data_IF_424079797490
#
_entry.id   IF_424079797490
#
_cell.length_a   1.000
_cell.length_b   1.000
_cell.length_c   1.000
_cell.angle_alpha   90.00
_cell.angle_beta   90.00
_cell.angle_gamma   90.00
#
_symmetry.space_group_name_H-M   'P 1'
#
loop_
_entity.id
_entity.type
_entity.pdbx_description
1 polymer ?
#
# COMPACT_ATOMS: atom_id res chain seq x y z
N UNK A 1 27.99 6.68 -35.61
CA UNK A 1 27.64 5.25 -34.93
C UNK A 1 27.09 5.41 -33.11
N UNK A 2 25.23 5.24 -33.32
CA UNK A 2 24.73 5.48 -32.01
C UNK A 2 23.63 4.67 -32.00
N UNK A 3 23.89 3.76 -33.17
CA UNK A 3 22.33 2.95 -33.03
C UNK A 3 21.69 1.77 -31.71
N UNK A 4 23.24 0.79 -31.43
CA UNK A 4 22.43 0.24 -30.52
C UNK A 4 22.02 0.73 -28.96
N UNK A 5 22.58 2.22 -28.68
CA UNK A 5 22.18 2.37 -27.40
C UNK A 5 20.78 2.51 -26.93
N UNK A 6 19.99 3.20 -28.14
CA UNK A 6 18.85 3.38 -28.19
C UNK A 6 17.57 1.84 -28.05
N UNK A 7 17.70 1.29 -29.08
CA UNK A 7 17.29 -0.22 -29.12
C UNK A 7 16.92 -1.05 -27.72
N UNK A 8 18.69 -0.95 -27.31
CA UNK A 8 18.56 -1.59 -26.04
C UNK A 8 17.99 -0.96 -25.11
N UNK A 9 17.64 0.19 -24.93
CA UNK A 9 17.28 1.20 -23.60
C UNK A 9 15.60 0.77 -23.75
N UNK A 10 14.86 0.99 -25.27
CA UNK A 10 13.83 0.53 -24.89
C UNK A 10 13.33 -0.89 -24.97
N UNK A 11 14.19 -1.63 -24.98
CA UNK A 11 13.74 -3.15 -24.82
C UNK A 11 13.84 -3.29 -23.28
N UNK A 12 15.07 -2.72 -22.56
CA UNK A 12 14.97 -3.41 -21.13
C UNK A 12 13.99 -2.66 -20.63
N UNK A 13 13.13 -1.14 -21.32
CA UNK A 13 12.02 -0.84 -20.50
C UNK A 13 10.74 -1.99 -20.34
N UNK A 14 10.91 -2.54 -21.35
CA UNK A 14 9.99 -3.90 -22.04
C UNK A 14 9.33 -3.68 -23.23
N UNK A 15 9.41 -2.28 -23.53
CA UNK A 15 8.51 -2.08 -25.49
C UNK A 15 8.83 -2.80 -26.50
N UNK A 16 8.23 -3.52 -27.22
CA UNK A 16 8.39 -4.38 -28.37
C UNK A 16 9.27 -3.68 -29.18
N UNK A 17 9.96 -4.07 -29.53
CA UNK A 17 11.29 -3.94 -31.11
C UNK A 17 10.05 -3.25 -32.33
N UNK A 18 9.13 -3.92 -33.21
CA UNK A 18 8.32 -3.94 -34.09
C UNK A 18 7.73 -2.31 -33.58
N UNK A 19 7.59 -1.64 -32.07
CA UNK A 19 6.87 -0.83 -31.80
C UNK A 19 8.27 0.55 -31.90
N UNK A 20 8.93 0.15 -31.64
CA UNK A 20 10.20 1.07 -30.86
C UNK A 20 10.83 0.96 -32.56
N UNK A 21 10.75 0.79 -33.38
CA UNK A 21 11.41 0.89 -34.96
C UNK A 21 10.22 1.63 -35.33
N UNK A 22 8.63 1.32 -35.50
CA UNK A 22 7.98 2.23 -36.05
C UNK A 22 8.22 3.52 -35.78
N UNK A 23 8.43 3.75 -34.43
CA UNK A 23 8.27 5.50 -33.76
C UNK A 23 9.44 5.75 -34.00
N UNK A 24 10.72 5.65 -34.12
CA UNK A 24 12.08 5.71 -34.56
C UNK A 24 11.87 6.11 -36.19
N UNK A 25 11.32 5.42 -36.87
CA UNK A 25 11.41 5.46 -37.94
C UNK A 25 10.59 6.88 -38.38
N UNK A 26 9.69 7.15 -37.41
CA UNK A 26 8.72 8.69 -37.72
C UNK A 26 9.28 9.57 -37.05
N UNK A 27 9.82 9.46 -36.00
CA UNK A 27 10.68 10.71 -35.77
C UNK A 27 11.94 11.01 -36.03
N UNK A 28 13.18 9.91 -37.29
CA UNK A 28 13.98 9.95 -37.25
C UNK A 28 14.89 9.53 -36.18
N UNK A 29 16.41 9.59 -36.39
CA UNK A 29 17.38 9.29 -35.89
C UNK A 29 17.71 10.02 -34.31
N UNK A 30 17.76 11.43 -34.65
CA UNK A 30 17.85 12.66 -33.68
C UNK A 30 16.92 12.46 -32.77
N UNK A 31 15.79 11.84 -32.85
CA UNK A 31 14.83 12.13 -31.60
C UNK A 31 15.65 12.06 -30.24
N UNK A 32 15.04 12.74 -29.37
CA UNK A 32 15.02 12.52 -28.21
C UNK A 32 14.25 11.55 -27.17
N UNK A 33 15.13 10.62 -26.41
CA UNK A 33 14.42 9.48 -25.98
C UNK A 33 12.82 10.01 -25.28
N UNK A 34 12.78 11.14 -24.95
CA UNK A 34 11.88 11.34 -24.11
C UNK A 34 10.23 11.42 -25.19
N UNK A 35 10.89 12.01 -26.57
CA UNK A 35 9.60 12.17 -27.46
C UNK A 35 9.55 10.68 -27.83
N UNK A 36 10.25 9.92 -28.11
CA UNK A 36 10.27 8.27 -28.20
C UNK A 36 9.61 7.61 -27.37
N UNK A 37 9.59 8.00 -25.97
CA UNK A 37 8.75 7.51 -25.19
C UNK A 37 6.97 8.00 -24.96
N UNK A 38 6.99 9.70 -25.38
CA UNK A 38 6.16 9.87 -25.68
C UNK A 38 5.13 9.39 -26.89
N UNK A 39 5.89 9.40 -28.03
CA UNK A 39 5.49 8.73 -29.22
C UNK A 39 4.48 7.10 -29.27
N UNK A 40 5.46 6.44 -28.30
CA UNK A 40 5.03 4.63 -27.88
C UNK A 40 4.06 5.10 -27.07
N UNK A 41 3.91 5.95 -25.91
CA UNK A 41 2.19 6.44 -24.96
C UNK A 41 0.97 6.22 -25.70
N UNK A 42 1.57 7.50 -27.07
CA UNK A 42 0.83 7.83 -27.83
C UNK A 42 -0.23 6.64 -28.96
N UNK A 43 0.37 5.69 -29.15
CA UNK A 43 0.30 4.62 -29.89
C UNK A 43 -0.54 3.47 -29.21
N UNK A 44 -0.90 3.68 -28.30
CA UNK A 44 -1.09 2.56 -26.98
C UNK A 44 0.33 1.37 -27.33
N UNK A 45 1.69 1.58 -27.63
CA UNK A 45 2.32 0.36 -27.04
C UNK A 45 2.57 0.26 -25.44
N UNK A 46 2.70 -1.07 -24.87
CA UNK A 46 2.85 -1.21 -23.34
C UNK A 46 3.91 -1.92 -23.12
N UNK A 47 5.05 -0.97 -22.58
CA UNK A 47 6.10 -2.68 -21.71
C UNK A 47 5.48 -3.56 -22.01
N UNK A 48 5.56 -4.89 -22.61
CA UNK A 48 5.29 -5.90 -21.82
C UNK A 48 6.11 -6.60 -20.78
N UNK A 49 4.85 -7.29 -20.10
CA UNK A 49 5.96 -7.56 -18.26
C UNK A 49 6.68 -8.57 -18.79
N UNK A 50 8.06 -8.23 -18.67
CA UNK A 50 9.34 -8.98 -19.18
C UNK A 50 8.84 -10.00 -17.73
N UNK A 51 8.99 -11.45 -18.39
CA UNK A 51 8.65 -12.56 -17.52
C UNK A 51 9.95 -12.57 -16.29
N UNK A 52 10.05 -11.57 -15.37
CA UNK A 52 10.54 -11.92 -14.16
C UNK A 52 9.79 -12.45 -13.17
N UNK A 53 10.41 -13.68 -12.65
CA UNK A 53 9.72 -14.82 -11.86
C UNK A 53 8.85 -13.87 -10.89
N UNK A 54 7.76 -13.99 -11.33
CA UNK A 54 6.65 -13.43 -10.31
C UNK A 54 7.25 -11.95 -9.55
N UNK A 55 6.58 -11.16 -10.17
CA UNK A 55 6.51 -9.95 -9.77
C UNK A 55 5.09 -9.33 -9.38
N UNK A 56 4.87 -9.33 -7.89
CA UNK A 56 3.64 -9.75 -7.70
C UNK A 56 2.57 -8.71 -7.85
N UNK A 57 1.37 -9.23 -8.87
CA UNK A 57 0.66 -8.25 -9.21
C UNK A 57 0.28 -7.41 -8.43
N UNK A 58 0.11 -6.34 -8.06
CA UNK A 58 -0.91 -5.33 -7.76
C UNK A 58 -1.75 -5.43 -8.39
N UNK A 59 -3.26 -6.15 -7.40
CA UNK A 59 -4.09 -5.96 -7.72
C UNK A 59 -4.50 -5.04 -7.18
N UNK A 60 -5.55 -3.73 -7.09
CA UNK A 60 -6.49 -2.91 -6.58
C UNK A 60 -7.41 -3.76 -5.76
N UNK A 61 -7.10 -4.34 -4.87
CA UNK A 61 -8.42 -5.08 -4.21
C UNK A 61 -9.17 -4.52 -2.95
N UNK A 62 -9.73 -3.56 -3.33
CA UNK A 62 -10.52 -2.63 -2.45
C UNK A 62 -11.66 -1.79 -3.34
N UNK A 63 -12.44 -3.72 -3.34
CA UNK A 63 -13.77 -3.61 -3.79
C UNK A 63 -14.45 -4.08 -2.41
N UNK A 64 -14.85 -2.86 -1.76
CA UNK A 64 -16.33 -3.17 -0.94
C UNK A 64 -17.68 -4.57 -1.30
N UNK A 65 -17.18 -6.05 -1.13
CA UNK A 65 -17.88 -6.32 -1.60
C UNK A 65 -19.74 -5.71 -2.13
N UNK A 66 -20.21 -5.34 -3.48
CA UNK A 66 -21.07 -5.24 -3.86
C UNK A 66 -21.79 -6.29 -3.93
N UNK A 67 -22.78 -6.86 -3.27
CA UNK A 67 -23.43 -8.00 -3.49
C UNK A 67 -24.29 -8.02 -4.40
N UNK A 68 -23.59 -8.37 -5.73
CA UNK A 68 -25.03 -8.38 -6.66
C UNK A 68 -24.85 -9.75 -7.54
N UNK A 69 -26.16 -10.34 -7.12
CA UNK A 69 -26.68 -11.21 -7.37
C UNK A 69 -26.50 -11.45 -9.11
N UNK A 70 -26.65 -13.18 -8.70
CA UNK A 70 -27.01 -13.43 -10.28
C UNK A 70 -24.74 -13.89 -10.85
N UNK A 71 -25.09 -15.32 -10.84
CA UNK A 71 -25.35 -16.06 -11.83
C UNK A 71 -25.09 -17.70 -10.92
N UNK A 72 -26.88 -18.13 -11.24
CA UNK A 72 -27.24 -19.62 -11.00
C UNK A 72 -26.10 -21.09 -11.61
N UNK A 73 -25.42 -21.66 -10.94
CA UNK A 73 -25.03 -23.34 -11.24
C UNK A 73 -25.64 -24.41 -10.51
N UNK A 74 -26.05 -25.03 -10.74
CA UNK A 74 -26.30 -26.35 -9.80
C UNK A 74 -25.12 -27.23 -9.72
N UNK A 75 -25.11 -27.83 -8.21
CA UNK A 75 -24.68 -29.28 -8.04
C UNK A 75 -23.28 -28.87 -6.63
N UNK A 76 -22.44 -29.04 -6.14
CA UNK A 76 -23.34 -30.53 -4.79
C UNK A 76 -23.08 -29.59 -3.51
N UNK A 77 -23.54 -30.40 -2.03
CA UNK A 77 -23.97 -30.26 -1.10
C UNK A 77 -22.50 -30.86 -0.43
N UNK A 78 -21.43 -29.55 -0.29
CA UNK A 78 -20.14 -29.60 0.92
C UNK A 78 -20.36 -28.04 1.28
N UNK A 79 -21.78 -28.29 2.82
CA UNK A 79 -21.40 -26.88 4.01
C UNK A 79 -20.00 -27.62 4.54
N UNK A 80 -19.69 -26.19 4.91
CA UNK A 80 -18.64 -26.39 6.32
C UNK A 80 -17.43 -26.15 5.42
N UNK A 81 -16.75 -24.44 5.88
CA UNK A 81 -15.31 -24.04 5.34
C UNK A 81 -15.22 -23.37 4.58
N UNK A 82 -16.04 -22.35 3.64
CA UNK A 82 -16.01 -20.86 3.08
C UNK A 82 -16.06 -19.82 3.68
N UNK A 83 -15.89 -20.03 5.36
CA UNK A 83 -16.24 -19.01 6.21
C UNK A 83 -15.24 -18.29 6.95
N UNK A 84 -13.87 -19.81 6.98
CA UNK A 84 -12.30 -19.49 7.88
C UNK A 84 -11.34 -18.62 6.88
N UNK A 85 -11.65 -19.32 5.13
CA UNK A 85 -10.21 -18.40 5.07
C UNK A 85 -10.49 -17.10 4.08
N UNK A 86 -12.12 -16.48 4.18
CA UNK A 86 -12.47 -15.64 4.05
C UNK A 86 -12.92 -14.57 5.11
N UNK A 87 -12.52 -15.09 5.97
CA UNK A 87 -12.47 -14.30 8.12
C UNK A 87 -10.97 -13.56 8.26
N UNK A 88 -9.76 -13.97 7.89
CA UNK A 88 -8.87 -13.22 8.60
C UNK A 88 -8.11 -11.99 7.59
N UNK A 89 -9.07 -10.98 8.48
CA UNK A 89 -8.86 -9.62 8.18
C UNK A 89 -7.11 -9.36 7.95
N UNK A 90 -6.71 -8.37 7.05
CA UNK A 90 -5.08 -8.65 6.73
C UNK A 90 -4.31 -7.65 8.45
N UNK A 91 -3.35 -8.13 8.60
CA UNK A 91 -2.57 -7.07 9.30
C UNK A 91 -2.81 -5.70 9.25
N UNK A 92 -3.01 -5.06 10.36
CA UNK A 92 -2.90 -3.64 10.56
C UNK A 92 -1.43 -3.09 11.19
N UNK A 93 -0.95 -2.25 10.70
CA UNK A 93 0.46 -1.57 10.99
C UNK A 93 0.26 -0.22 10.81
N UNK A 94 0.11 0.72 12.05
CA UNK A 94 0.09 1.89 12.06
C UNK A 94 1.44 2.98 12.34
N UNK A 95 1.36 3.92 11.50
CA UNK A 95 2.36 5.08 11.96
C UNK A 95 1.82 5.83 12.96
N UNK A 96 2.10 5.46 14.40
CA UNK A 96 1.59 5.94 15.43
C UNK A 96 1.41 7.69 15.66
N UNK A 97 3.34 8.31 15.58
CA UNK A 97 3.67 9.57 15.14
C UNK A 97 3.12 10.02 14.01
N UNK A 98 2.69 9.71 13.07
CA UNK A 98 1.71 10.65 12.32
C UNK A 98 0.63 10.53 12.71
N UNK A 99 -0.08 9.55 12.88
CA UNK A 99 -1.62 9.60 13.79
C UNK A 99 -1.20 10.34 14.56
N UNK A 100 -0.50 10.52 15.89
CA UNK A 100 -0.70 11.38 16.72
C UNK A 100 -0.73 12.68 16.84
N UNK A 101 0.17 13.00 15.66
CA UNK A 101 0.83 14.61 15.45
C UNK A 101 -0.42 15.06 14.01
N UNK A 102 -0.84 14.19 13.57
CA UNK A 102 -2.21 15.09 12.79
C UNK A 102 -3.47 14.72 13.43
N UNK A 103 -3.97 14.08 14.72
CA UNK A 103 -5.34 14.50 15.68
C UNK A 103 -4.79 15.35 16.32
N UNK A 104 -3.09 15.76 16.78
CA UNK A 104 -2.66 17.19 17.47
C UNK A 104 -2.85 18.26 17.11
N UNK A 105 -3.02 18.01 15.41
CA UNK A 105 -3.40 19.40 14.96
C UNK A 105 -1.73 20.14 14.26
N UNK A 106 -0.77 19.20 14.46
CA UNK A 106 0.50 19.30 14.23
C UNK A 106 1.32 20.15 15.01
N UNK A 107 0.88 20.13 16.45
CA UNK A 107 1.12 20.93 17.30
C UNK A 107 1.45 20.07 18.77
N UNK A 108 0.85 19.36 18.97
CA UNK A 108 0.85 18.30 20.34
C UNK A 108 1.40 17.09 19.53
N UNK A 109 1.46 15.76 20.14
CA UNK A 109 1.27 14.55 19.86
C UNK A 109 0.16 13.95 21.01
N UNK A 110 -0.78 13.47 20.09
CA UNK A 110 -1.85 13.25 20.36
C UNK A 110 -2.26 11.63 20.94
N UNK A 111 -2.15 10.81 22.31
CA UNK A 111 -2.22 9.70 22.54
C UNK A 111 -3.59 8.92 21.96
N UNK A 112 -4.55 10.14 22.03
CA UNK A 112 -6.00 9.60 21.46
C UNK A 112 -6.12 9.42 20.66
N UNK A 113 -5.45 10.39 19.43
CA UNK A 113 -5.84 9.99 18.15
C UNK A 113 -5.46 8.69 17.65
N UNK A 114 -3.72 8.10 18.57
CA UNK A 114 -3.57 6.51 18.36
C UNK A 114 -5.01 5.81 18.93
N UNK A 115 -5.35 5.55 19.67
CA UNK A 115 -6.30 5.18 19.97
C UNK A 115 -7.91 5.18 19.25
N UNK A 116 -8.08 6.48 18.49
CA UNK A 116 -9.57 6.29 17.84
C UNK A 116 -8.72 5.60 16.81
N UNK A 117 -7.93 5.23 16.33
CA UNK A 117 -7.37 4.59 15.09
C UNK A 117 -7.83 3.14 15.15
N UNK A 118 -7.10 2.94 16.30
CA UNK A 118 -6.94 1.44 16.72
C UNK A 118 -8.43 1.07 17.02
N UNK A 119 -9.36 1.70 17.56
CA UNK A 119 -10.65 1.39 17.82
C UNK A 119 -11.26 1.46 16.81
N UNK A 120 -11.38 1.97 16.06
CA UNK A 120 -11.58 1.75 14.44
C UNK A 120 -11.65 0.52 13.81
N UNK A 121 -10.24 0.26 13.89
CA UNK A 121 -9.71 -1.64 13.23
C UNK A 121 -10.42 -2.17 14.02
N UNK A 122 -10.76 -2.25 15.52
CA UNK A 122 -11.24 -3.45 16.13
C UNK A 122 -12.48 -3.53 15.91
N UNK A 123 -13.51 -2.38 15.97
CA UNK A 123 -14.66 -2.54 15.70
C UNK A 123 -15.20 -2.94 14.56
N UNK A 124 -14.11 -3.53 13.66
CA UNK A 124 -14.25 -3.94 12.41
C UNK A 124 -13.87 -5.38 12.33
N UNK A 125 -13.40 -5.62 13.39
CA UNK A 125 -12.70 -7.42 13.68
C UNK A 125 -11.14 -7.56 13.21
N UNK A 126 -10.69 -6.37 12.85
CA UNK A 126 -9.19 -6.53 13.05
C UNK A 126 -8.52 -6.97 14.49
N UNK A 127 -8.00 -8.15 14.33
CA UNK A 127 -7.38 -9.07 15.67
C UNK A 127 -5.95 -8.31 15.99
N UNK A 128 -5.57 -8.00 14.55
CA UNK A 128 -3.61 -8.22 14.89
C UNK A 128 -3.72 -6.54 14.39
N UNK A 129 -3.20 -5.90 14.99
CA UNK A 129 -2.81 -4.30 14.78
C UNK A 129 -1.79 -3.66 15.52
N UNK A 130 -0.80 -3.78 14.94
CA UNK A 130 0.32 -2.78 15.46
C UNK A 130 0.69 -1.70 15.54
N UNK A 131 1.01 -1.06 16.39
CA UNK A 131 1.42 0.80 16.08
C UNK A 131 2.70 1.09 16.47
N UNK A 132 3.55 1.41 15.64
CA UNK A 132 4.95 1.78 15.75
C UNK A 132 5.04 3.21 16.65
N UNK A 133 5.49 3.47 17.46
CA UNK A 133 6.45 5.11 18.23
C UNK A 133 7.39 4.88 18.49
N UNK A 134 8.21 5.77 18.43
CA UNK A 134 9.30 5.81 18.79
C UNK A 134 9.72 5.71 20.66
N UNK A 135 11.13 5.04 21.25
CA UNK A 135 10.64 4.94 22.67
C UNK A 135 11.06 6.01 23.47
N UNK A 136 11.16 7.17 22.84
CA UNK A 136 11.37 8.39 23.77
C UNK A 136 9.93 9.22 23.50
N UNK A 137 8.91 8.79 23.33
CA UNK A 137 7.82 9.36 23.41
C UNK A 137 7.14 8.86 24.80
N UNK A 138 7.71 7.96 25.62
CA UNK A 138 7.16 7.19 27.09
C UNK A 138 7.94 8.16 27.62
N UNK A 139 9.25 8.95 27.47
CA UNK A 139 9.78 9.58 28.76
C UNK A 139 8.92 10.83 29.19
N UNK A 140 9.34 11.82 29.98
CA UNK A 140 8.39 12.81 30.60
C UNK A 140 8.30 13.62 29.36
N UNK A 141 6.90 14.53 29.43
CA UNK A 141 6.70 15.23 28.10
C UNK A 141 7.78 16.76 28.14
N UNK A 142 8.84 16.92 27.60
CA UNK A 142 9.97 17.51 27.99
C UNK A 142 9.06 19.12 27.15
N UNK A 143 9.51 20.82 27.46
CA UNK A 143 8.79 22.13 27.35
C UNK A 143 8.97 21.82 25.49
N UNK A 144 9.56 21.31 24.86
CA UNK A 144 9.57 21.37 23.50
C UNK A 144 8.81 20.37 22.87
N UNK A 145 8.51 19.01 23.93
CA UNK A 145 7.30 18.05 23.03
C UNK A 145 6.18 17.81 24.09
N UNK A 146 5.36 18.76 23.74
CA UNK A 146 3.90 18.73 24.76
C UNK A 146 3.35 17.51 24.05
N UNK A 147 2.80 16.68 25.37
CA UNK A 147 1.76 15.26 25.16
C UNK A 147 0.34 15.78 25.52
N UNK A 148 -0.56 15.99 24.79
CA UNK A 148 -1.92 15.71 25.39
C UNK A 148 -2.41 14.52 25.87
N UNK A 149 -2.94 14.79 26.94
CA UNK A 149 -3.62 13.58 27.97
C UNK A 149 -2.75 12.86 28.73
N UNK A 150 -2.16 13.55 29.63
CA UNK A 150 -1.49 13.09 30.57
C UNK A 150 -2.76 11.93 32.13
N UNK A 151 -4.05 11.77 31.44
CA UNK A 151 -4.62 10.81 32.29
C UNK A 151 -4.64 9.19 31.92
N UNK A 152 -4.08 8.81 30.81
CA UNK A 152 -3.87 7.47 30.40
C UNK A 152 -2.69 6.73 30.85
N UNK A 153 -1.92 8.02 31.53
CA UNK A 153 -0.13 7.31 32.00
C UNK A 153 0.12 5.76 32.33
N UNK A 154 -0.65 5.03 32.33
CA UNK A 154 0.06 3.51 32.98
C UNK A 154 -0.99 2.58 31.66
N UNK A 155 -2.16 2.88 31.07
CA UNK A 155 -2.69 2.02 30.68
C UNK A 155 -1.58 1.31 29.16
N UNK A 156 -1.72 2.86 28.05
CA UNK A 156 -0.84 2.60 26.87
C UNK A 156 0.32 2.61 26.96
N UNK A 157 1.19 2.59 27.87
CA UNK A 157 2.42 2.23 27.64
C UNK A 157 3.02 1.17 27.50
N UNK A 158 1.53 -0.24 28.13
CA UNK A 158 1.26 -1.51 27.60
C UNK A 158 1.27 -1.84 26.23
N UNK A 159 0.15 -1.23 25.58
CA UNK A 159 -0.14 -1.30 24.50
C UNK A 159 1.04 -1.21 23.22
N UNK A 160 1.81 -0.33 24.03
CA UNK A 160 3.15 0.56 22.99
C UNK A 160 4.21 -0.82 23.42
N UNK A 161 4.32 -1.15 23.83
CA UNK A 161 5.20 -2.14 24.63
C UNK A 161 5.17 -3.61 23.84
N UNK A 162 4.23 -4.11 22.91
CA UNK A 162 3.64 -5.34 22.33
C UNK A 162 3.71 -6.48 23.07
N UNK A 163 2.20 -6.01 23.42
CA UNK A 163 1.49 -7.25 23.84
C UNK A 163 0.91 -7.37 22.74
N UNK A 164 0.87 -8.53 22.49
CA UNK A 164 -0.12 -9.86 21.79
C UNK A 164 -1.28 -9.61 22.20
N UNK A 165 -1.93 -9.56 22.28
CA UNK A 165 -3.61 -10.00 23.42
C UNK A 165 -3.70 -11.15 22.92
N UNK A 166 -2.59 -12.35 23.80
CA UNK A 166 -3.79 -13.51 23.46
C UNK A 166 -4.37 -13.53 25.35
N UNK A 167 -5.59 -14.04 24.79
CA UNK A 167 -7.07 -14.36 25.67
C UNK A 167 -7.01 -14.24 26.86
#
# INVERSE_FOLDING_TARGET
MEHPSKMEFFQKLGYDREDVLRVLGKLGEGALVNDVLQELIRTGSRPGALEYPAAPRLVPRGSCGALDSAQRGPGTALEEDFGALASSLRPIVIDGSNVAMSHGNKETFSCRGIKLAVDWFRDRGHTYIKVFVPSWRKDPPRADTPIRGMGMGNEWRSMLLGATARE
#
